data_IF_020280965853
#
_entry.id   IF_020280965853
#
_cell.length_a   1.000
_cell.length_b   1.000
_cell.length_c   1.000
_cell.angle_alpha   90.00
_cell.angle_beta   90.00
_cell.angle_gamma   90.00
#
_symmetry.space_group_name_H-M   'P 1'
#
loop_
_entity.id
_entity.type
_entity.pdbx_description
1 polymer ?
#
# COMPACT_ATOMS: atom_id res chain seq x y z
N UNK A 1 -14.34 1.52 26.11
CA UNK A 1 -12.87 1.52 25.96
C UNK A 1 -12.52 1.73 24.27
N UNK A 2 -12.39 2.61 23.84
CA UNK A 2 -11.72 2.62 22.42
C UNK A 2 -11.53 3.97 22.01
N UNK A 3 -10.76 4.95 22.47
CA UNK A 3 -10.33 6.25 21.56
C UNK A 3 -9.05 6.23 21.40
N UNK A 4 -8.02 5.26 22.07
CA UNK A 4 -6.84 5.19 21.51
C UNK A 4 -6.38 4.38 20.22
N UNK A 5 -6.98 3.19 19.61
CA UNK A 5 -7.41 2.61 18.25
C UNK A 5 -7.49 3.53 16.85
N UNK A 6 -8.43 4.68 17.11
CA UNK A 6 -8.70 5.18 16.13
C UNK A 6 -7.52 6.22 15.56
N UNK A 7 -7.03 6.69 16.72
CA UNK A 7 -5.42 8.22 16.56
C UNK A 7 -4.62 7.22 15.97
N UNK A 8 -4.51 5.80 16.10
CA UNK A 8 -2.98 5.18 15.73
C UNK A 8 -3.28 5.00 14.37
N UNK A 9 -4.39 4.45 13.83
CA UNK A 9 -5.13 4.00 12.00
C UNK A 9 -4.69 4.58 12.08
N UNK A 10 -4.86 6.16 11.92
CA UNK A 10 -5.13 7.32 11.03
C UNK A 10 -3.99 7.79 11.21
N UNK A 11 -2.73 8.10 11.98
CA UNK A 11 -1.60 7.91 11.97
C UNK A 11 -0.56 7.27 11.14
N UNK A 12 -1.23 5.78 11.12
CA UNK A 12 -1.04 4.66 10.08
C UNK A 12 -1.21 4.83 8.82
N UNK A 13 -2.27 5.15 8.13
CA UNK A 13 -2.59 5.61 6.85
C UNK A 13 -1.77 6.76 6.27
N UNK A 14 -1.75 7.66 7.33
CA UNK A 14 -0.92 8.92 7.14
C UNK A 14 0.80 8.68 6.32
N UNK A 15 1.32 8.00 7.67
CA UNK A 15 2.86 7.60 7.27
C UNK A 15 2.90 6.58 6.03
N UNK A 16 1.82 5.55 5.90
CA UNK A 16 1.55 4.29 4.82
C UNK A 16 0.96 5.89 2.95
N UNK A 17 0.56 6.72 3.25
CA UNK A 17 0.19 7.36 2.29
C UNK A 17 1.77 8.38 1.83
N UNK A 18 1.97 9.04 2.86
CA UNK A 18 3.73 9.14 2.74
C UNK A 18 4.64 8.73 1.78
N UNK A 19 4.70 7.33 2.37
CA UNK A 19 5.78 6.05 1.80
C UNK A 19 5.29 5.94 0.65
N UNK A 20 4.46 5.87 0.32
CA UNK A 20 3.65 5.88 -1.42
C UNK A 20 3.85 6.48 -1.96
N UNK A 21 3.79 7.96 -1.38
CA UNK A 21 3.95 9.13 -2.63
C UNK A 21 5.39 9.35 -2.84
N UNK A 22 6.27 8.92 -1.32
CA UNK A 22 8.30 9.10 -1.78
C UNK A 22 8.44 7.99 -3.06
N UNK A 23 8.02 6.44 -3.00
CA UNK A 23 8.30 5.89 -4.22
C UNK A 23 7.39 6.07 -5.09
N UNK A 24 6.47 7.01 -5.14
CA UNK A 24 6.16 7.44 -6.77
C UNK A 24 6.67 8.39 -7.24
N UNK A 25 7.77 9.14 -6.35
CA UNK A 25 8.27 10.17 -6.81
C UNK A 25 9.46 9.03 -7.28
N UNK A 26 10.38 8.27 -6.87
CA UNK A 26 11.85 7.65 -6.63
C UNK A 26 11.58 6.53 -7.47
N UNK A 27 10.36 5.92 -8.08
CA UNK A 27 10.04 5.16 -9.15
C UNK A 27 10.34 5.61 -10.53
N UNK A 28 10.31 7.03 -10.93
CA UNK A 28 11.25 7.37 -12.08
C UNK A 28 12.68 7.42 -11.94
N UNK A 29 13.19 7.59 -10.90
CA UNK A 29 14.86 8.01 -11.07
C UNK A 29 15.27 6.19 -10.59
N UNK A 30 14.74 5.61 -10.14
CA UNK A 30 15.11 4.20 -9.73
C UNK A 30 14.91 2.95 -10.90
N UNK A 31 13.64 3.00 -11.35
CA UNK A 31 13.03 2.15 -11.98
C UNK A 31 12.18 2.38 -13.25
N UNK A 32 13.14 2.70 -14.82
CA UNK A 32 12.91 3.20 -15.29
C UNK A 32 12.14 1.96 -16.39
N UNK A 33 12.44 0.79 -16.10
CA UNK A 33 11.92 -0.35 -16.89
C UNK A 33 10.57 -1.30 -16.30
N UNK A 34 10.72 -0.86 -15.09
CA UNK A 34 9.21 -1.73 -14.45
C UNK A 34 8.39 -0.89 -13.82
N UNK A 35 7.50 -0.79 -14.19
CA UNK A 35 6.16 0.34 -13.50
C UNK A 35 5.55 -0.56 -12.12
N UNK A 36 6.21 -0.73 -11.14
CA UNK A 36 5.45 -0.57 -10.16
C UNK A 36 4.56 0.18 -9.57
N UNK A 37 3.46 -0.72 -8.71
CA UNK A 37 2.63 0.31 -8.34
C UNK A 37 2.31 0.78 -7.25
N UNK A 38 3.01 1.73 -6.91
CA UNK A 38 3.45 2.77 -5.53
C UNK A 38 2.84 2.61 -5.03
N UNK A 39 0.99 2.84 -4.99
CA UNK A 39 0.30 3.12 -4.16
C UNK A 39 -0.19 1.76 -3.87
N UNK A 40 0.02 0.53 -4.41
CA UNK A 40 -0.39 -1.13 -4.03
C UNK A 40 -0.31 -1.27 -2.40
N UNK A 41 0.54 -0.53 -2.12
CA UNK A 41 0.25 -1.42 -0.56
C UNK A 41 -0.87 -0.48 -0.23
N UNK A 42 -0.26 0.39 0.06
CA UNK A 42 -1.50 1.67 0.62
C UNK A 42 -2.91 1.70 0.43
N UNK A 43 -3.38 1.27 -0.75
CA UNK A 43 -4.56 0.54 -0.94
C UNK A 43 -4.30 -1.05 0.03
N UNK A 44 -3.82 -1.83 -0.43
CA UNK A 44 -4.13 -2.58 0.39
C UNK A 44 -4.31 -2.08 1.94
N UNK A 45 -3.79 -1.74 2.60
CA UNK A 45 -3.97 -1.13 3.85
C UNK A 45 -4.67 -0.61 4.27
N UNK A 46 -4.98 0.43 3.22
CA UNK A 46 -7.13 1.43 3.20
C UNK A 46 -8.29 -0.01 2.80
N UNK A 47 -7.74 -1.08 2.27
CA UNK A 47 -9.24 -2.00 2.79
C UNK A 47 -8.99 -2.32 3.43
N UNK A 48 -7.66 -3.05 3.99
CA UNK A 48 -7.64 -3.93 5.16
C UNK A 48 -8.20 -3.06 6.45
N UNK A 49 -7.70 -2.04 6.48
CA UNK A 49 -8.15 -1.12 8.28
C UNK A 49 -9.42 -0.44 8.04
N UNK A 50 -9.76 0.13 7.06
CA UNK A 50 -10.80 1.41 6.63
C UNK A 50 -12.28 0.44 6.53
N UNK A 51 -13.48 1.45 6.76
CA UNK A 51 -14.71 1.38 6.27
C UNK A 51 -14.72 1.75 4.75
N UNK A 52 -15.72 0.93 4.61
CA UNK A 52 -16.06 0.83 3.01
C UNK A 52 -16.21 2.05 2.23
N UNK A 53 -16.82 3.22 2.78
CA UNK A 53 -16.99 4.59 2.40
C UNK A 53 -15.59 5.49 2.38
N UNK A 54 -15.16 5.14 3.21
CA UNK A 54 -13.73 5.81 3.32
C UNK A 54 -12.31 4.81 2.38
N UNK A 55 -12.39 3.71 2.55
CA UNK A 55 -11.61 3.17 1.61
C UNK A 55 -12.16 3.28 0.06
N UNK A 56 -13.05 3.64 -0.12
CA UNK A 56 -13.58 3.81 -1.58
C UNK A 56 -12.97 5.04 -2.09
N UNK A 57 -13.48 6.04 -1.30
CA UNK A 57 -12.40 7.78 -1.44
C UNK A 57 -11.11 7.42 -0.81
N UNK A 58 -10.74 7.01 -0.61
CA UNK A 58 -8.94 6.90 -0.59
C UNK A 58 -8.40 6.02 -1.54
N UNK A 59 -9.07 4.92 -1.81
CA UNK A 59 -8.98 4.57 -3.33
C UNK A 59 -8.99 5.23 -4.86
N UNK A 60 -10.08 6.13 -4.95
CA UNK A 60 -10.11 7.18 -6.07
C UNK A 60 -9.45 7.89 -5.85
N UNK A 61 -8.92 8.74 -4.68
CA UNK A 61 -7.73 10.04 -4.33
C UNK A 61 -6.41 8.95 -5.36
N UNK A 62 -5.82 8.16 -4.30
CA UNK A 62 -4.75 7.80 -4.31
C UNK A 62 -4.76 7.31 -5.99
N UNK A 63 -5.57 6.87 -6.87
CA UNK A 63 -5.58 6.80 -8.08
C UNK A 63 -5.71 7.69 -9.40
N UNK A 64 -6.44 9.11 -8.26
CA UNK A 64 -6.15 10.17 -9.30
C UNK A 64 -4.65 11.19 -9.13
N UNK A 65 -4.16 10.69 -7.45
CA UNK A 65 -2.80 11.40 -7.50
C UNK A 65 -2.20 10.62 -8.56
N UNK A 66 -2.27 9.09 -8.81
CA UNK A 66 -1.37 8.45 -9.37
C UNK A 66 -1.41 8.67 -11.15
N UNK A 67 -2.72 9.55 -11.40
CA UNK A 67 -3.47 9.81 -12.90
C UNK A 67 -2.70 11.58 -13.03
N UNK A 68 -1.94 12.17 -12.15
CA UNK A 68 -1.60 13.04 -11.79
C UNK A 68 0.57 13.23 -12.10
N UNK A 69 0.64 12.57 -12.00
CA UNK A 69 1.96 11.77 -12.29
C UNK A 69 2.40 11.16 -13.27
N UNK A 70 1.10 10.40 -13.72
CA UNK A 70 0.68 9.18 -14.84
C UNK A 70 1.07 10.15 -16.34
N UNK A 71 2.18 9.87 -17.27
CA UNK A 71 1.69 10.06 -18.84
C UNK A 71 0.46 9.52 -19.21
N UNK A 72 -0.41 9.03 -19.07
CA UNK A 72 -1.24 8.39 -19.17
C UNK A 72 -2.51 9.34 -19.26
N UNK A 73 -4.03 9.09 -19.87
CA UNK A 73 -5.08 9.79 -19.90
C UNK A 73 -5.80 9.61 -18.32
N UNK A 74 -6.02 10.71 -17.97
CA UNK A 74 -6.37 10.77 -16.27
C UNK A 74 -7.67 10.03 -16.00
N UNK A 75 -7.65 9.54 -14.92
CA UNK A 75 -9.08 8.90 -14.60
C UNK A 75 -8.80 7.20 -14.72
N UNK A 76 -8.06 6.73 -15.47
CA UNK A 76 -7.73 5.29 -15.91
C UNK A 76 -7.22 4.71 -14.48
N UNK A 77 -6.55 5.29 -13.52
CA UNK A 77 -5.32 4.69 -12.66
C UNK A 77 -6.72 4.53 -11.44
N UNK A 78 -7.32 5.89 -11.33
CA UNK A 78 -8.71 6.25 -10.39
C UNK A 78 -9.62 4.76 -10.77
N UNK A 79 -9.92 4.57 -11.63
CA UNK A 79 -11.40 3.90 -12.09
C UNK A 79 -10.74 2.19 -11.82
N UNK A 80 -9.38 1.97 -12.69
CA UNK A 80 -8.99 0.99 -12.04
C UNK A 80 -8.89 0.79 -10.32
N UNK A 81 -8.11 1.63 -9.59
CA UNK A 81 -8.20 1.73 -7.91
C UNK A 81 -9.23 1.61 -7.29
N UNK A 82 -10.63 2.11 -8.07
CA UNK A 82 -11.66 1.93 -7.46
C UNK A 82 -12.59 0.54 -7.64
N UNK A 83 -11.94 -0.32 -8.85
CA UNK A 83 -12.56 -1.42 -9.36
C UNK A 83 -11.74 -2.55 -8.58
N UNK A 84 -10.57 -2.26 -8.10
CA UNK A 84 -9.83 -2.99 -7.48
C UNK A 84 -10.29 -2.93 -5.58
N UNK A 85 -10.66 -2.04 -5.20
CA UNK A 85 -11.33 -1.76 -4.09
C UNK A 85 -13.17 -2.40 -3.63
N UNK A 86 -13.47 -2.50 -4.65
CA UNK A 86 -14.70 -2.96 -4.50
C UNK A 86 -14.97 -4.56 -4.80
N UNK A 87 -13.90 -4.69 -5.73
CA UNK A 87 -13.66 -6.59 -5.65
C UNK A 87 -13.15 -7.04 -4.23
N UNK A 88 -11.80 -6.28 -3.77
CA UNK A 88 -10.84 -7.01 -3.00
C UNK A 88 -11.80 -6.44 -1.20
N UNK A 89 -12.53 -6.14 -1.00
CA UNK A 89 -13.27 -5.28 0.17
C UNK A 89 -13.98 -6.43 0.72
N UNK A 90 -14.68 -7.37 -0.10
CA UNK A 90 -15.09 -8.49 0.23
C UNK A 90 -14.78 -9.39 0.83
N UNK A 91 -13.26 -9.36 -0.03
CA UNK A 91 -12.34 -10.90 1.23
C UNK A 91 -11.50 -9.97 1.98
N UNK A 92 -11.44 -8.58 2.27
CA UNK A 92 -10.99 -8.80 3.23
C UNK A 92 -11.50 -8.99 4.75
N UNK A 93 -12.22 -9.64 5.01
CA UNK A 93 -12.91 -10.62 5.89
C UNK A 93 -11.49 -11.53 6.38
N UNK A 94 -11.09 -12.09 5.74
CA UNK A 94 -9.70 -13.06 5.63
C UNK A 94 -8.48 -12.79 6.15
N UNK A 95 -8.05 -11.57 5.95
CA UNK A 95 -6.77 -11.03 6.46
C UNK A 95 -6.62 -9.78 7.30
N UNK A 96 -5.70 -10.26 8.42
CA UNK A 96 -5.42 -9.32 9.49
C UNK A 96 -4.31 -8.34 9.19
N UNK A 97 -4.98 -6.97 9.12
CA UNK A 97 -3.30 -6.06 9.10
C UNK A 97 -2.68 -5.68 9.84
N UNK A 98 -2.97 -6.31 11.29
CA UNK A 98 -1.91 -6.71 12.25
C UNK A 98 -0.42 -7.23 11.81
N UNK A 99 -0.71 -8.59 11.22
CA UNK A 99 0.01 -9.23 10.52
C UNK A 99 0.98 -8.67 9.10
N UNK A 100 2.28 -8.62 9.21
CA UNK A 100 3.14 -8.55 7.92
C UNK A 100 2.91 -9.09 7.09
N UNK A 101 2.73 -10.38 6.91
CA UNK A 101 2.89 -11.35 5.92
C UNK A 101 1.39 -11.26 5.21
N UNK A 102 0.22 -10.81 5.74
CA UNK A 102 -0.89 -10.66 5.46
C UNK A 102 -1.01 -9.79 4.60
N UNK A 103 -0.53 -8.20 4.91
CA UNK A 103 -0.54 -7.19 4.24
C UNK A 103 0.58 -7.25 3.33
N UNK A 104 1.34 -7.75 3.10
CA UNK A 104 1.77 -8.38 1.77
C UNK A 104 1.50 -9.08 1.21
N UNK A 105 0.60 -10.30 1.18
CA UNK A 105 -0.03 -11.09 0.24
C UNK A 105 -1.37 -10.29 0.08
N UNK A 106 -2.07 -9.21 0.98
CA UNK A 106 -2.86 -8.95 0.33
C UNK A 106 -2.65 -7.37 -0.73
N UNK A 107 -1.52 -7.20 -0.85
CA UNK A 107 -0.60 -6.29 -1.60
C UNK A 107 -0.89 -6.97 -3.02
N UNK A 108 -0.29 -8.49 -2.79
CA UNK A 108 0.02 -9.30 -4.42
C UNK A 108 -1.07 -9.08 -5.17
N UNK A 109 -2.32 -9.42 -4.06
CA UNK A 109 -3.72 -9.71 -4.48
C UNK A 109 -4.29 -8.15 -5.35
N UNK A 110 -3.76 -7.21 -4.23
CA UNK A 110 -4.01 -6.09 -5.49
C UNK A 110 -3.35 -5.74 -6.35
N UNK A 111 -2.32 -5.54 -6.38
CA UNK A 111 -1.31 -5.60 -7.84
C UNK A 111 -1.88 -6.59 -9.26
N UNK A 112 -2.15 -8.04 -8.59
CA UNK A 112 -2.67 -9.09 -9.20
C UNK A 112 -3.87 -8.45 -10.02
N UNK A 113 -4.80 -7.69 -9.13
CA UNK A 113 -6.36 -7.47 -9.48
C UNK A 113 -6.17 -6.16 -10.38
N UNK A 114 -5.30 -5.13 -10.32
CA UNK A 114 -5.11 -3.67 -10.67
C UNK A 114 -4.99 -4.37 -11.99
N UNK A 115 -3.97 -5.25 -12.51
CA UNK A 115 -3.18 -5.59 -13.67
C UNK A 115 -4.02 -6.13 -14.39
N UNK A 116 -4.64 -6.87 -13.93
CA UNK A 116 -6.31 -7.82 -14.76
C UNK A 116 -6.96 -6.77 -15.20
N UNK A 117 -7.51 -5.67 -14.11
CA UNK A 117 -8.40 -4.69 -14.44
C UNK A 117 -8.04 -3.65 -15.28
N UNK A 118 -6.82 -3.41 -15.30
CA UNK A 118 -5.79 -2.48 -16.32
C UNK A 118 -6.18 -2.73 -17.54
N UNK A 119 -6.39 -3.93 -17.88
CA UNK A 119 -6.11 -4.35 -19.70
C UNK A 119 -7.30 -4.70 -20.08
N UNK A 120 -8.56 -4.72 -19.97
CA UNK A 120 -9.63 -3.99 -20.54
C UNK A 120 -9.85 -2.87 -20.17
N UNK A 121 -9.50 -2.03 -19.38
CA UNK A 121 -9.72 -0.50 -18.97
C UNK A 121 -8.66 0.02 -20.71
N UNK A 122 -7.47 -0.51 -20.71
CA UNK A 122 -6.54 0.18 -21.43
C UNK A 122 -7.15 -0.11 -23.11
N UNK A 123 -7.93 -1.41 -23.26
CA UNK A 123 -8.62 -1.94 -24.63
C UNK A 123 -9.51 -0.60 -24.88
N UNK A 124 -10.18 -0.39 -24.12
CA UNK A 124 -11.45 0.37 -24.16
C UNK A 124 -10.88 1.86 -24.89
N UNK A 125 -10.06 2.34 -23.44
CA UNK A 125 -9.45 3.78 -23.70
C UNK A 125 -7.92 4.35 -24.23
N UNK A 126 -7.48 3.10 -24.67
CA UNK A 126 -6.25 3.15 -25.05
C UNK A 126 -6.11 2.95 -26.90
N UNK A 127 -5.77 3.18 -27.70
CA UNK A 127 -5.80 2.35 -28.84
C UNK A 127 -4.56 1.66 -29.34
N UNK A 128 -4.56 0.60 -28.83
CA UNK A 128 -3.76 -1.06 -29.27
C UNK A 128 -2.44 -0.93 -28.43
N UNK A 129 -2.75 -1.65 -27.06
CA UNK A 129 -1.17 -2.38 -26.73
C UNK A 129 -0.92 -3.88 -27.87
N UNK A 130 0.20 -3.67 -28.70
CA UNK A 130 0.69 -5.13 -28.81
C UNK A 130 1.12 -5.88 -27.87
N UNK A 131 -0.20 -7.18 -28.06
CA UNK A 131 -0.34 -8.02 -27.20
C UNK A 131 0.65 -9.39 -27.26
N UNK A 132 1.89 -8.67 -26.72
CA UNK A 132 3.24 -9.67 -27.02
C UNK A 132 2.58 -10.49 -25.11
N UNK A 133 3.13 -12.08 -25.55
CA UNK A 133 2.68 -12.84 -24.37
C UNK A 133 3.27 -12.93 -23.52
N UNK A 134 4.56 -12.86 -23.49
CA UNK A 134 5.87 -12.76 -23.08
C UNK A 134 5.49 -11.48 -21.94
N UNK A 135 5.18 -10.24 -22.47
CA UNK A 135 5.07 -8.94 -21.56
C UNK A 135 3.65 -9.39 -20.53
N UNK A 136 2.41 -10.01 -21.33
CA UNK A 136 1.25 -10.50 -20.00
C UNK A 136 2.04 -11.41 -18.97
N UNK A 137 3.07 -12.28 -19.03
CA UNK A 137 3.46 -12.66 -18.18
C UNK A 137 4.29 -12.33 -17.09
N UNK A 138 4.90 -11.37 -17.69
CA UNK A 138 6.33 -10.88 -16.57
C UNK A 138 4.69 -9.44 -15.75
N UNK A 139 3.95 -9.15 -16.43
CA UNK A 139 2.78 -8.13 -15.98
C UNK A 139 1.81 -8.84 -15.01
N UNK A 140 1.37 -9.89 -15.26
CA UNK A 140 0.24 -10.67 -14.40
C UNK A 140 1.23 -11.01 -13.74
N UNK A 141 2.62 -11.48 -13.36
CA UNK A 141 3.26 -12.72 -12.14
C UNK A 141 4.05 -11.91 -12.02
N UNK A 142 5.16 -10.81 -12.46
CA UNK A 142 6.45 -10.94 -12.20
C UNK A 142 6.12 -9.75 -11.39
N UNK A 143 5.69 -8.71 -11.84
CA UNK A 143 5.00 -6.99 -11.15
C UNK A 143 4.58 -7.25 -10.04
N UNK A 144 3.45 -8.06 -9.62
CA UNK A 144 2.73 -8.30 -8.39
C UNK A 144 3.64 -8.94 -7.24
N UNK A 145 4.51 -9.68 -7.63
CA UNK A 145 5.39 -9.86 -6.63
C UNK A 145 6.61 -9.53 -6.46
N UNK A 146 7.03 -8.54 -7.38
CA UNK A 146 7.66 -7.41 -6.97
C UNK A 146 7.14 -6.03 -6.37
N UNK A 147 6.01 -5.90 -6.48
CA UNK A 147 5.27 -4.90 -5.46
C UNK A 147 4.88 -5.53 -4.03
N UNK A 148 4.79 -6.73 -3.77
CA UNK A 148 4.70 -7.84 -2.89
C UNK A 148 6.18 -7.36 -1.57
N UNK A 149 7.10 -7.58 -2.55
CA UNK A 149 8.69 -7.62 -1.93
C UNK A 149 8.88 -6.23 -1.43
N UNK A 150 8.18 -5.16 -2.78
CA UNK A 150 8.59 -3.85 -2.30
C UNK A 150 7.39 -3.63 -1.03
N UNK A 151 6.42 -3.99 -0.92
CA UNK A 151 5.89 -3.80 0.47
C UNK A 151 5.86 -3.82 1.84
N UNK A 152 7.01 -5.53 1.70
CA UNK A 152 7.96 -6.03 3.00
C UNK A 152 8.72 -4.84 2.71
N UNK A 153 9.30 -4.96 1.76
CA UNK A 153 11.18 -4.08 2.55
C UNK A 153 10.72 -2.68 2.86
N UNK A 154 9.72 -2.06 2.01
CA UNK A 154 9.83 -0.52 2.28
C UNK A 154 8.57 -0.07 3.53
N UNK A 155 7.48 -1.02 3.14
CA UNK A 155 6.69 -0.52 4.31
C UNK A 155 6.71 -1.24 5.12
N UNK A 156 6.88 -2.57 4.95
CA UNK A 156 6.57 -2.88 6.92
C UNK A 156 8.14 -3.17 7.52
N UNK A 157 9.24 -2.99 7.03
CA UNK A 157 10.58 -2.79 7.42
C UNK A 157 10.52 -1.49 8.64
N UNK A 158 10.36 -0.17 7.88
CA UNK A 158 10.50 0.84 8.57
C UNK A 158 9.60 0.96 9.63
N UNK A 159 8.09 0.11 9.67
CA UNK A 159 6.96 0.24 10.74
C UNK A 159 7.58 -0.70 12.05
N UNK A 160 8.50 -1.69 11.49
CA UNK A 160 8.69 -2.50 12.52
C UNK A 160 10.02 -1.95 12.96
N UNK A 161 10.86 -1.62 12.82
CA UNK A 161 12.20 -0.35 13.36
C UNK A 161 11.90 0.28 14.01
N UNK A 162 10.77 0.75 13.85
CA UNK A 162 9.87 2.53 14.38
C UNK A 162 9.56 1.65 15.87
N UNK A 163 8.58 0.28 15.66
CA UNK A 163 7.57 -0.07 16.97
C UNK A 163 8.97 -0.82 17.52
N UNK A 164 9.86 -1.05 17.32
CA UNK A 164 11.11 -1.57 18.14
C UNK A 164 11.77 -0.55 19.21
N UNK A 165 12.13 0.37 17.83
CA UNK A 165 12.90 1.43 18.50
C UNK A 165 11.82 2.43 19.97
N UNK A 166 10.76 2.64 19.55
CA UNK A 166 9.89 3.23 20.16
C UNK A 166 9.82 2.44 21.63
N UNK A 167 9.45 1.23 21.40
CA UNK A 167 9.31 -0.01 22.66
C UNK A 167 10.82 0.43 23.67
N UNK A 168 11.92 -0.04 22.77
CA UNK A 168 13.28 0.48 23.41
C UNK A 168 13.44 1.41 24.21
N UNK A 169 13.03 2.61 23.50
CA UNK A 169 13.44 3.97 24.19
C UNK A 169 12.49 4.00 25.42
N UNK A 170 11.04 3.72 25.49
CA UNK A 170 10.22 3.30 26.48
C UNK A 170 10.88 2.77 27.75
N UNK A 171 11.31 1.51 27.45
CA UNK A 171 11.93 0.87 28.52
C UNK A 171 12.97 1.26 28.75
N UNK A 172 14.02 1.88 28.04
CA UNK A 172 15.29 2.72 29.04
C UNK A 172 14.75 3.64 29.50
N UNK A 173 13.53 4.32 29.24
CA UNK A 173 13.32 5.62 29.82
C UNK A 173 12.33 5.43 31.14
N UNK A 174 11.54 4.16 31.48
CA UNK A 174 11.18 3.53 32.78
C UNK A 174 12.37 3.04 33.83
N UNK A 175 12.94 2.86 32.90
CA UNK A 175 14.84 2.18 33.86
C UNK A 175 15.18 3.59 34.00
N UNK A 176 15.14 4.69 33.83
CA UNK A 176 16.06 5.78 34.28
C UNK A 176 15.27 5.95 35.28
N UNK A 177 13.69 6.26 35.52
CA UNK A 177 12.68 6.95 36.01
C UNK A 177 12.50 6.15 37.17
N UNK A 178 12.92 4.50 37.32
CA UNK A 178 12.94 4.08 38.27
C UNK A 178 13.83 3.81 39.11
N UNK A 179 14.76 4.31 38.80
CA UNK A 179 16.19 4.49 39.75
C UNK A 179 16.55 5.67 40.54
N UNK A 180 15.71 6.20 40.73
CA UNK A 180 15.12 6.92 41.83
C UNK A 180 15.73 6.48 43.18
N UNK A 181 16.53 6.68 44.03
CA UNK A 181 17.30 5.73 45.04
C UNK A 181 16.09 5.99 46.65
N UNK A 182 15.90 4.37 47.18
CA UNK A 182 14.98 4.37 48.07
C UNK A 182 16.22 5.15 48.73
N UNK A 183 16.08 5.91 49.63
CA UNK A 183 17.09 6.31 50.57
C UNK A 183 16.32 5.69 51.95
N UNK A 184 17.58 5.08 52.29
CA UNK A 184 17.24 4.01 53.59
C UNK A 184 16.93 5.67 54.75
#
# INVERSE_FOLDING_TARGET
MAPASFGNRLNMLTSAFFLALTALFFQGVFVPIMAILAFSPFLALTIMSSPFQKALLLSVFSGVMMDLFSSGPIGIHALNYLGVCLFLYRFKKHFLYEHPLHVSLFTLLVSLCSTLLALPLLFLFDKGIPFNGRCVGTDLIGMPVVDALYAFAWFLSPITVFRYFTKAWRMFWLKRKNRSPISP
#
